data_IF_011986226101
#
_entry.id   IF_011986226101
#
_cell.length_a   1.000
_cell.length_b   1.000
_cell.length_c   1.000
_cell.angle_alpha   90.00
_cell.angle_beta   90.00
_cell.angle_gamma   90.00
#
_symmetry.space_group_name_H-M   'P 1'
#
loop_
_entity.id
_entity.type
_entity.pdbx_description
1 polymer ?
#
# COMPACT_ATOMS: atom_id res chain seq x y z
N UNK A 1 7.21 0.91 13.53
CA UNK A 1 7.25 -0.67 14.29
C UNK A 1 6.31 -0.46 15.33
N UNK A 2 5.62 -1.72 15.74
CA UNK A 2 4.40 -1.73 15.97
C UNK A 2 4.60 -2.98 16.93
N UNK A 3 5.01 -2.85 18.14
CA UNK A 3 5.61 -3.56 19.33
C UNK A 3 3.61 -4.45 19.80
N UNK A 4 3.36 -5.64 20.04
CA UNK A 4 2.34 -6.27 20.41
C UNK A 4 2.16 -7.71 21.64
N UNK A 5 2.28 -6.81 22.41
CA UNK A 5 2.62 -8.10 23.77
C UNK A 5 1.03 -8.53 23.65
N UNK A 6 0.97 -10.05 24.78
CA UNK A 6 -0.17 -10.40 25.28
C UNK A 6 -1.23 -9.64 25.60
N UNK A 7 -2.27 -9.22 24.81
CA UNK A 7 -3.61 -9.10 25.97
C UNK A 7 -3.64 -9.66 27.16
N UNK A 8 -3.70 -7.95 28.08
CA UNK A 8 -3.60 -8.27 29.50
C UNK A 8 -2.34 -7.85 29.91
N UNK A 9 -1.27 -7.48 29.08
CA UNK A 9 -0.34 -7.33 29.49
C UNK A 9 -0.41 -6.03 30.30
N UNK A 10 0.53 -5.24 31.25
CA UNK A 10 0.19 -3.75 31.81
C UNK A 10 1.32 -2.87 31.08
N UNK A 11 0.56 -1.87 31.15
CA UNK A 11 1.26 -0.44 30.26
C UNK A 11 3.44 -0.23 30.64
N UNK A 12 3.29 -0.95 32.30
CA UNK A 12 4.96 -1.06 32.14
C UNK A 12 5.14 -2.12 31.67
N UNK A 13 4.98 -3.48 31.96
CA UNK A 13 5.82 -4.67 31.13
C UNK A 13 6.01 -4.14 29.45
N UNK A 14 4.68 -3.41 28.69
CA UNK A 14 4.94 -3.28 27.71
C UNK A 14 6.07 -2.19 27.97
N UNK A 15 5.71 -0.91 28.62
CA UNK A 15 7.19 -0.36 28.28
C UNK A 15 8.90 -0.60 28.14
N UNK A 16 8.54 -1.57 29.08
CA UNK A 16 9.89 -1.80 29.54
C UNK A 16 10.76 -2.95 28.47
N UNK A 17 9.63 -3.71 27.32
CA UNK A 17 10.01 -4.17 26.28
C UNK A 17 10.56 -3.13 25.48
N UNK A 18 9.38 -2.04 25.46
CA UNK A 18 9.57 -0.99 23.88
C UNK A 18 11.11 0.00 24.15
N UNK A 19 11.20 0.45 25.51
CA UNK A 19 12.28 0.81 26.17
C UNK A 19 13.67 0.33 25.56
N UNK A 20 13.87 -1.48 25.75
CA UNK A 20 15.03 -2.19 25.66
C UNK A 20 14.77 -2.06 23.55
N UNK A 21 13.63 -1.88 23.26
CA UNK A 21 13.83 -1.81 21.47
C UNK A 21 14.86 -0.53 21.30
N UNK A 22 14.26 0.65 21.84
CA UNK A 22 14.50 2.09 21.94
C UNK A 22 15.98 1.89 22.03
N UNK A 23 16.73 1.33 22.76
CA UNK A 23 17.56 1.33 23.62
C UNK A 23 18.63 0.72 22.10
N UNK A 24 18.41 -0.43 21.77
CA UNK A 24 18.81 -0.88 20.27
C UNK A 24 19.20 -0.27 19.13
N UNK A 25 17.92 0.22 18.92
CA UNK A 25 17.45 0.92 17.47
C UNK A 25 18.38 2.50 18.01
N UNK A 26 18.20 2.97 18.96
CA UNK A 26 19.41 4.45 19.27
C UNK A 26 21.21 3.82 18.63
N UNK A 27 21.44 2.91 19.26
CA UNK A 27 22.78 2.48 19.15
C UNK A 27 22.86 2.37 17.54
N UNK A 28 22.07 2.44 16.52
CA UNK A 28 21.95 2.08 15.07
C UNK A 28 22.88 3.93 14.66
N UNK A 29 23.80 3.92 14.21
CA UNK A 29 25.03 5.35 13.38
C UNK A 29 23.31 6.05 12.26
N UNK A 30 22.21 5.30 11.42
CA UNK A 30 21.47 5.37 11.17
C UNK A 30 20.34 5.93 11.36
N UNK A 31 20.08 5.73 12.56
CA UNK A 31 18.69 6.27 12.97
C UNK A 31 19.33 7.56 14.03
N UNK A 32 17.97 8.92 13.90
CA UNK A 32 18.61 10.20 14.51
C UNK A 32 18.03 10.27 15.39
N UNK A 33 16.61 9.28 15.63
CA UNK A 33 15.59 9.39 17.02
C UNK A 33 14.39 8.65 16.59
N UNK A 34 14.21 7.87 18.07
CA UNK A 34 12.88 7.02 18.30
C UNK A 34 11.79 7.42 19.05
N UNK A 35 10.48 8.34 18.04
CA UNK A 35 9.81 8.20 18.93
C UNK A 35 8.54 7.01 19.58
N UNK A 36 8.54 6.82 20.96
CA UNK A 36 8.13 5.80 21.65
C UNK A 36 6.66 5.98 22.08
N UNK A 37 5.68 4.99 21.95
CA UNK A 37 4.12 5.56 22.14
C UNK A 37 3.75 4.57 23.08
N UNK A 38 3.74 4.20 24.06
CA UNK A 38 2.92 3.40 25.00
C UNK A 38 1.71 3.31 25.24
N UNK A 39 0.83 2.51 25.03
CA UNK A 39 -0.50 2.37 25.50
C UNK A 39 -1.70 2.98 24.78
N UNK A 40 -1.21 3.66 23.35
CA UNK A 40 -1.91 4.11 22.52
C UNK A 40 -1.40 4.23 21.49
N UNK A 41 -2.35 4.13 20.16
CA UNK A 41 -2.13 4.14 19.03
C UNK A 41 -2.75 5.12 18.11
N UNK A 42 -3.07 6.09 17.65
CA UNK A 42 -3.72 6.89 16.48
C UNK A 42 -4.28 5.68 15.45
N UNK A 43 -3.84 4.45 15.41
CA UNK A 43 -4.26 3.68 14.43
C UNK A 43 -4.97 2.73 14.71
N UNK A 44 -4.66 2.34 15.83
CA UNK A 44 -5.06 0.76 16.68
C UNK A 44 -6.05 1.13 17.83
N UNK A 45 -5.71 2.37 18.16
CA UNK A 45 -6.82 2.93 19.59
C UNK A 45 -5.89 2.82 20.97
N UNK A 46 -6.26 2.75 22.30
CA UNK A 46 -5.64 2.57 23.25
C UNK A 46 -5.73 0.97 23.86
N UNK A 47 -4.57 0.64 24.09
CA UNK A 47 -4.23 -0.64 24.81
C UNK A 47 -3.19 -0.68 25.40
N UNK A 48 -3.19 -0.98 26.81
CA UNK A 48 -1.51 -1.37 27.35
C UNK A 48 -1.25 -2.00 26.75
N UNK A 49 -1.24 -3.03 26.23
CA UNK A 49 -0.20 -3.57 25.44
C UNK A 49 0.43 -3.74 23.95
N UNK A 50 0.11 -2.71 23.80
CA UNK A 50 0.56 -2.00 22.77
C UNK A 50 1.25 -1.03 22.43
N UNK A 51 2.52 -0.90 21.52
CA UNK A 51 3.24 0.44 21.81
C UNK A 51 3.73 0.92 20.20
N UNK A 52 4.14 1.83 19.81
CA UNK A 52 4.42 2.60 18.44
C UNK A 52 5.36 2.85 18.36
N UNK A 53 6.53 2.74 17.76
CA UNK A 53 7.80 3.31 17.68
C UNK A 53 8.05 4.07 16.24
N UNK A 54 8.03 4.68 16.16
CA UNK A 54 8.50 5.86 15.19
C UNK A 54 9.68 6.54 14.76
N UNK A 55 11.03 5.37 14.32
CA UNK A 55 11.89 5.02 13.56
C UNK A 55 12.26 6.61 12.66
N UNK A 56 12.97 7.75 12.95
CA UNK A 56 13.54 8.95 12.27
C UNK A 56 14.65 8.67 11.97
N UNK A 57 15.31 8.22 10.81
CA UNK A 57 16.46 7.91 9.88
C UNK A 57 16.88 9.63 10.06
N UNK A 58 18.77 9.45 10.14
CA UNK A 58 19.34 10.64 9.19
C UNK A 58 19.25 10.82 8.25
N UNK A 59 19.25 11.99 7.36
CA UNK A 59 19.72 12.46 6.05
C UNK A 59 20.30 11.32 5.40
N UNK A 60 20.03 10.88 3.81
CA UNK A 60 20.38 9.96 3.30
C UNK A 60 21.93 9.94 3.45
N UNK A 61 22.31 11.08 2.83
CA UNK A 61 23.48 11.69 2.97
C UNK A 61 24.55 10.88 4.02
N UNK A 62 23.92 11.05 5.35
CA UNK A 62 24.46 10.99 6.76
C UNK A 62 24.49 9.19 7.05
N UNK A 63 23.86 8.50 6.16
CA UNK A 63 23.97 7.14 5.87
C UNK A 63 24.96 6.36 5.29
N UNK A 64 25.76 5.38 6.15
CA UNK A 64 26.77 4.84 5.16
C UNK A 64 25.92 3.89 4.87
N UNK A 65 25.85 3.72 3.72
CA UNK A 65 24.99 2.73 2.71
C UNK A 65 24.03 1.78 3.37
N UNK A 66 23.58 1.86 4.45
CA UNK A 66 22.64 1.33 5.23
C UNK A 66 20.81 1.39 4.90
N UNK A 67 20.15 0.42 3.85
CA UNK A 67 19.15 0.33 3.77
C UNK A 67 17.73 0.57 4.86
N UNK A 68 17.01 0.72 4.46
CA UNK A 68 15.84 0.27 5.49
C UNK A 68 15.44 -0.59 5.55
N UNK A 69 15.35 -2.02 4.83
CA UNK A 69 15.35 -3.26 4.55
C UNK A 69 15.84 -3.76 5.61
N UNK A 70 17.20 -3.41 5.59
CA UNK A 70 18.42 -3.93 6.42
C UNK A 70 18.22 -3.64 8.37
N UNK A 71 18.24 -2.04 8.35
CA UNK A 71 17.65 -1.92 9.65
C UNK A 71 16.12 -2.38 10.19
N UNK A 72 15.36 -2.64 9.23
CA UNK A 72 14.07 -3.65 9.77
C UNK A 72 14.34 -4.82 9.99
N UNK A 73 15.45 -5.50 9.25
CA UNK A 73 15.77 -7.00 9.44
C UNK A 73 16.47 -6.88 10.93
N UNK A 74 17.60 -5.90 10.94
CA UNK A 74 18.08 -6.31 12.36
C UNK A 74 17.32 -5.57 13.65
N UNK A 75 16.40 -5.15 13.39
CA UNK A 75 15.02 -4.79 14.39
C UNK A 75 14.24 -6.08 14.64
N UNK A 76 14.08 -6.58 13.66
CA UNK A 76 13.12 -8.14 13.60
C UNK A 76 14.23 -9.38 14.41
N UNK A 77 15.10 -9.21 13.83
CA UNK A 77 16.41 -9.98 14.49
C UNK A 77 16.37 -9.73 16.34
N UNK A 78 16.56 -8.60 16.39
CA UNK A 78 16.77 -8.29 17.98
C UNK A 78 15.58 -8.53 19.13
N UNK A 79 13.99 -8.38 17.87
CA UNK A 79 12.95 -8.47 18.65
C UNK A 79 12.58 -9.89 18.92
N UNK A 80 13.40 -10.77 18.31
CA UNK A 80 12.80 -12.34 18.34
C UNK A 80 13.37 -12.75 19.65
N UNK A 81 14.44 -12.20 20.12
CA UNK A 81 14.54 -12.31 21.66
C UNK A 81 13.13 -12.22 22.55
N UNK A 82 12.49 -11.37 22.78
CA UNK A 82 11.08 -11.67 23.43
C UNK A 82 10.41 -12.41 22.62
N UNK A 83 10.02 -13.39 22.75
CA UNK A 83 8.63 -14.16 21.78
C UNK A 83 7.50 -13.93 22.29
N UNK A 84 7.42 -13.06 23.64
CA UNK A 84 6.33 -12.55 23.93
C UNK A 84 5.65 -11.54 23.16
N UNK A 85 6.76 -11.01 21.89
CA UNK A 85 6.09 -9.52 21.12
C UNK A 85 5.74 -9.83 20.37
N UNK A 86 4.78 -9.54 19.18
CA UNK A 86 4.92 -9.41 18.18
C UNK A 86 5.02 -8.70 17.50
N UNK A 87 5.94 -8.13 16.77
CA UNK A 87 6.40 -6.68 16.31
C UNK A 87 6.04 -6.71 15.08
N UNK A 88 4.93 -5.69 14.66
CA UNK A 88 5.04 -5.50 12.68
C UNK A 88 5.93 -4.16 12.42
N UNK A 89 6.46 -4.61 11.24
CA UNK A 89 7.58 -3.10 10.91
C UNK A 89 6.94 -2.78 9.52
N UNK A 90 6.94 -1.45 9.10
CA UNK A 90 6.56 -1.41 8.13
C UNK A 90 6.73 0.24 7.88
N UNK A 91 6.82 0.41 6.50
CA UNK A 91 7.18 2.13 6.14
C UNK A 91 6.25 2.34 5.99
N UNK A 92 5.90 3.87 6.07
CA UNK A 92 4.91 4.44 5.75
C UNK A 92 4.29 4.95 4.14
N UNK A 93 3.05 4.79 3.89
CA UNK A 93 3.00 4.34 2.29
C UNK A 93 3.57 5.59 1.44
N UNK A 94 3.47 5.46 -0.08
CA UNK A 94 4.69 6.02 -0.52
C UNK A 94 3.56 7.38 -1.10
N UNK A 95 2.78 7.23 -0.94
CA UNK A 95 1.76 9.02 -1.31
C UNK A 95 0.70 8.86 0.42
N UNK A 96 1.10 9.90 0.97
CA UNK A 96 0.54 10.45 1.92
C UNK A 96 -0.92 10.78 1.74
N UNK A 97 -1.80 9.95 2.46
CA UNK A 97 -3.09 9.91 2.30
C UNK A 97 -3.98 8.77 2.14
N UNK A 98 -3.05 7.65 1.57
CA UNK A 98 -3.37 6.62 0.62
C UNK A 98 -3.08 5.22 1.37
N UNK A 99 -3.59 4.95 2.33
CA UNK A 99 -3.67 4.25 3.20
C UNK A 99 -3.04 4.77 4.60
N UNK A 100 -2.65 3.38 5.32
CA UNK A 100 -2.25 3.60 6.64
C UNK A 100 -0.34 3.37 7.17
N UNK A 101 0.09 2.11 5.98
CA UNK A 101 1.31 1.58 6.03
C UNK A 101 1.77 1.78 4.43
N UNK A 102 2.21 1.55 4.01
CA UNK A 102 3.02 0.37 2.66
C UNK A 102 3.00 -0.44 2.94
N UNK A 103 2.67 -1.41 1.32
CA UNK A 103 2.04 -2.49 1.08
C UNK A 103 0.61 -2.74 0.60
N UNK A 104 0.35 -3.97 0.70
CA UNK A 104 -1.40 -4.14 0.40
C UNK A 104 -2.25 -4.36 1.94
N UNK A 105 -3.42 -3.61 1.89
CA UNK A 105 -4.08 -3.70 3.08
C UNK A 105 -5.95 -4.24 2.26
N UNK A 106 -6.37 -5.39 3.05
CA UNK A 106 -7.61 -5.96 2.11
C UNK A 106 -8.65 -5.90 3.51
N UNK A 107 -9.52 -5.76 3.35
CA UNK A 107 -10.96 -6.01 4.18
C UNK A 107 -11.22 -6.92 4.03
N UNK A 108 -11.41 -7.98 5.03
CA UNK A 108 -13.00 -9.17 4.80
C UNK A 108 -14.39 -8.72 5.83
N UNK A 109 -15.43 -8.43 5.48
CA UNK A 109 -16.34 -8.05 5.60
C UNK A 109 -17.41 -9.09 5.40
N UNK A 110 -18.03 -9.36 7.27
CA UNK A 110 -19.44 -10.19 6.94
C UNK A 110 -20.50 -9.58 6.48
N UNK A 111 -20.78 -9.87 5.64
CA UNK A 111 -22.10 -9.72 4.89
C UNK A 111 -23.04 -10.38 5.05
N UNK A 112 -24.29 -9.84 4.87
CA UNK A 112 -25.65 -10.88 5.14
C UNK A 112 -25.91 -11.42 6.87
N UNK A 113 -25.63 -12.63 6.57
CA UNK A 113 -25.98 -13.66 7.71
C UNK A 113 -24.93 -13.78 9.10
N UNK A 114 -23.65 -13.49 8.11
CA UNK A 114 -22.58 -13.86 8.84
C UNK A 114 -22.00 -12.95 10.31
N UNK A 115 -22.04 -13.87 11.01
CA UNK A 115 -21.49 -13.42 12.61
C UNK A 115 -20.33 -12.92 12.66
N UNK A 116 -19.80 -12.39 13.76
CA UNK A 116 -18.59 -11.73 14.39
C UNK A 116 -17.54 -13.17 14.44
N UNK A 117 -18.24 -13.95 14.84
CA UNK A 117 -17.65 -15.44 15.07
C UNK A 117 -17.16 -15.84 13.01
N UNK A 118 -18.03 -15.96 12.31
CA UNK A 118 -17.66 -16.26 11.04
C UNK A 118 -16.78 -15.57 10.42
N UNK A 119 -16.43 -14.35 10.50
CA UNK A 119 -15.23 -13.37 10.58
C UNK A 119 -13.86 -13.54 11.22
N UNK A 120 -13.97 -13.87 12.21
CA UNK A 120 -12.94 -14.40 13.21
C UNK A 120 -12.56 -15.55 12.32
N UNK A 121 -13.35 -16.90 11.89
CA UNK A 121 -12.90 -17.98 11.35
C UNK A 121 -11.89 -17.73 10.20
N UNK A 122 -12.81 -17.11 8.96
CA UNK A 122 -12.99 -16.08 7.96
C UNK A 122 -11.15 -15.92 7.85
N UNK A 123 -10.87 -15.03 9.16
CA UNK A 123 -9.50 -14.60 9.14
C UNK A 123 -8.34 -14.90 9.20
N UNK A 124 -8.72 -16.07 10.33
CA UNK A 124 -7.82 -17.26 10.67
C UNK A 124 -7.49 -18.20 9.59
N UNK A 125 -8.69 -18.59 8.65
CA UNK A 125 -8.44 -19.43 7.64
C UNK A 125 -7.80 -18.66 6.57
N UNK A 126 -7.79 -17.62 6.16
CA UNK A 126 -6.89 -16.73 5.15
C UNK A 126 -5.84 -17.11 5.83
N UNK A 127 -5.53 -16.54 6.86
CA UNK A 127 -4.15 -16.09 7.30
C UNK A 127 -3.18 -17.27 7.50
N UNK A 128 -3.65 -18.05 7.56
CA UNK A 128 -3.13 -19.82 7.71
C UNK A 128 -2.52 -19.59 6.53
N UNK A 129 -3.67 -19.89 5.73
CA UNK A 129 -3.04 -20.11 3.88
C UNK A 129 -1.83 -19.08 3.06
N UNK A 130 -2.44 -18.05 3.86
CA UNK A 130 -1.34 -16.63 3.51
C UNK A 130 0.22 -16.79 3.87
N UNK A 131 -0.23 -17.41 4.89
CA UNK A 131 1.58 -17.72 5.74
C UNK A 131 2.33 -18.66 5.20
N UNK A 132 1.77 -19.76 4.97
CA UNK A 132 2.22 -20.57 4.07
C UNK A 132 2.80 -20.23 2.72
N UNK A 133 2.87 -19.45 2.00
CA UNK A 133 3.33 -18.69 1.16
C UNK A 133 4.50 -18.09 0.94
N UNK A 134 5.23 -18.12 0.09
CA UNK A 134 6.90 -17.46 0.03
C UNK A 134 6.62 -15.60 -0.27
N UNK A 135 5.71 -15.69 -0.86
CA UNK A 135 5.69 -14.03 -1.82
C UNK A 135 5.18 -13.55 -0.78
N UNK A 136 4.59 -13.75 0.78
CA UNK A 136 4.23 -12.97 1.51
C UNK A 136 4.94 -12.51 2.74
N UNK A 137 5.23 -11.34 3.36
CA UNK A 137 6.24 -10.83 4.51
C UNK A 137 5.10 -9.84 5.53
N UNK A 138 5.48 -9.99 6.79
CA UNK A 138 4.67 -9.26 7.43
C UNK A 138 3.07 -9.08 7.46
N UNK A 139 2.59 -10.50 7.52
CA UNK A 139 1.42 -10.19 7.75
C UNK A 139 0.83 -10.28 8.49
N UNK A 140 -0.76 -9.24 8.75
CA UNK A 140 -1.01 -8.85 10.28
C UNK A 140 -2.57 -8.86 10.01
N UNK A 141 -3.02 -9.14 11.14
CA UNK A 141 -4.73 -9.02 11.42
C UNK A 141 -4.85 -7.65 12.24
N UNK A 142 -6.17 -6.99 12.20
CA UNK A 142 -6.28 -6.05 12.82
C UNK A 142 -7.63 -6.70 13.68
N UNK A 143 -8.07 -8.03 13.66
CA UNK A 143 -8.44 -8.55 14.27
C UNK A 143 -8.15 -9.34 15.89
N UNK A 144 -9.10 -8.60 17.08
CA UNK A 144 -8.62 -9.13 17.78
C UNK A 144 -10.26 -9.76 18.74
N UNK A 145 -9.88 -11.07 18.52
CA UNK A 145 -11.48 -11.92 19.12
C UNK A 145 -11.57 -12.05 20.45
N UNK A 146 -10.13 -12.53 21.17
CA UNK A 146 -10.05 -12.97 22.35
C UNK A 146 -9.22 -12.27 22.99
N UNK A 147 -10.12 -11.65 23.49
CA UNK A 147 -9.29 -10.51 24.61
C UNK A 147 -10.14 -10.80 25.79
N UNK A 148 -9.30 -11.42 27.04
CA UNK A 148 -9.86 -11.41 28.34
C UNK A 148 -10.26 -10.46 28.95
N UNK A 149 -11.74 -10.35 29.63
CA UNK A 149 -12.30 -9.36 30.18
C UNK A 149 -12.89 -9.79 31.19
N UNK A 150 -12.77 -9.08 32.07
CA UNK A 150 -14.37 -8.90 33.03
C UNK A 150 -15.44 -8.85 33.24
N UNK A 151 -16.29 -9.98 32.89
CA UNK A 151 -17.90 -9.58 33.13
C UNK A 151 -18.56 -9.51 34.49
N UNK A 152 -19.11 -8.08 34.60
CA UNK A 152 -19.97 -7.72 35.78
C UNK A 152 -21.26 -7.97 35.32
N UNK A 153 -22.11 -8.98 35.72
CA UNK A 153 -23.54 -9.16 35.60
C UNK A 153 -24.29 -8.56 37.02
N UNK A 154 -25.24 -7.61 36.49
CA UNK A 154 -25.77 -6.81 37.62
C UNK A 154 -26.95 -7.33 37.54
N UNK A 155 -27.73 -7.82 38.70
CA UNK A 155 -28.71 -8.26 38.79
C UNK A 155 -29.63 -6.68 39.00
N UNK A 156 -30.60 -7.04 38.29
CA UNK A 156 -31.68 -5.70 37.95
C UNK A 156 -32.51 -5.28 38.78
N UNK A 157 -33.13 -6.59 39.15
CA UNK A 157 -33.83 -6.57 40.59
C UNK A 157 -33.65 -6.20 42.03
N UNK A 158 -32.50 -6.89 42.02
CA UNK A 158 -31.72 -6.56 43.03
C UNK A 158 -31.33 -4.82 43.01
N UNK A 159 -30.60 -4.33 41.95
CA UNK A 159 -30.69 -3.07 42.21
C UNK A 159 -31.99 -2.10 42.04
N UNK A 160 -32.92 -1.93 41.60
CA UNK A 160 -34.28 -1.80 41.79
C UNK A 160 -34.84 -1.39 43.39
N UNK A 161 -34.53 -3.14 43.81
CA UNK A 161 -35.22 -3.22 44.94
C UNK A 161 -34.23 -2.25 46.12
N UNK A 162 -32.63 -1.78 45.70
CA UNK A 162 -31.52 -1.48 46.48
C UNK A 162 -32.33 -0.08 46.68
N UNK A 163 -33.32 0.36 45.88
CA UNK A 163 -33.27 2.38 45.45
C UNK A 163 -32.13 2.60 44.63
N UNK A 164 -30.78 1.97 43.84
CA UNK A 164 -30.17 2.33 43.39
C UNK A 164 -30.24 2.78 41.64
N UNK A 165 -30.51 3.74 41.58
CA UNK A 165 -30.15 3.74 39.76
C UNK A 165 -29.17 3.20 39.19
N UNK A 166 -29.56 2.84 38.01
CA UNK A 166 -28.86 1.59 37.43
C UNK A 166 -27.36 2.72 36.49
N UNK A 167 -27.98 3.65 36.30
CA UNK A 167 -26.62 4.46 35.63
C UNK A 167 -25.50 5.10 36.52
N UNK A 168 -25.32 4.78 38.01
CA UNK A 168 -24.93 5.32 39.33
C UNK A 168 -23.97 3.74 39.64
N UNK A 169 -24.42 2.80 39.46
CA UNK A 169 -23.85 1.52 39.05
C UNK A 169 -22.78 1.29 37.94
N UNK A 170 -22.78 2.04 36.75
CA UNK A 170 -22.47 1.74 35.51
C UNK A 170 -20.96 3.03 35.95
N UNK A 171 -21.34 4.00 36.06
CA UNK A 171 -20.85 5.14 36.63
C UNK A 171 -19.72 4.95 37.12
N UNK A 172 -19.61 4.38 38.84
CA UNK A 172 -19.18 4.05 39.67
C UNK A 172 -18.07 2.74 39.36
N UNK A 173 -18.12 1.81 38.51
CA UNK A 173 -17.76 0.81 38.21
C UNK A 173 -16.44 1.31 36.99
N UNK A 174 -16.90 2.69 35.91
CA UNK A 174 -16.02 2.82 34.62
C UNK A 174 -15.26 4.24 35.96
N UNK A 175 -15.02 4.88 36.81
CA UNK A 175 -14.93 5.89 37.84
C UNK A 175 -13.84 4.90 38.22
N UNK A 176 -13.81 3.98 39.15
CA UNK A 176 -12.79 3.02 39.53
C UNK A 176 -11.97 2.35 39.12
N UNK A 177 -12.71 1.72 38.01
CA UNK A 177 -11.59 0.96 36.78
C UNK A 177 -11.24 1.27 36.10
N UNK A 178 -12.23 1.95 35.32
CA UNK A 178 -11.70 3.05 33.73
C UNK A 178 -10.84 3.98 34.18
N UNK A 179 -10.72 5.07 33.81
CA UNK A 179 -11.26 6.18 34.10
C UNK A 179 -12.53 7.19 34.05
N UNK A 180 -12.55 8.22 34.72
CA UNK A 180 -13.54 9.55 34.67
C UNK A 180 -12.77 10.99 34.20
N UNK A 181 -13.00 11.20 33.03
CA UNK A 181 -12.79 12.55 32.58
C UNK A 181 -13.08 14.08 33.12
N UNK A 182 -12.61 14.84 34.15
CA UNK A 182 -13.27 15.62 34.77
C UNK A 182 -13.26 16.80 34.39
N UNK A 183 -12.07 16.93 34.22
CA UNK A 183 -11.89 18.67 32.93
C UNK A 183 -10.39 18.91 32.89
N UNK A 184 -10.04 19.72 31.99
CA UNK A 184 -9.23 20.26 31.53
C UNK A 184 -8.22 21.61 32.44
N UNK A 185 -6.90 21.61 32.86
CA UNK A 185 -6.06 22.42 33.09
C UNK A 185 -5.49 23.68 31.81
N UNK A 186 -4.81 24.34 31.69
CA UNK A 186 -3.96 25.27 30.81
C UNK A 186 -2.28 25.13 31.69
N UNK A 187 -1.08 24.72 31.59
CA UNK A 187 -0.47 24.52 32.20
C UNK A 187 1.12 24.82 30.47
N UNK A 188 2.22 25.39 30.77
CA UNK A 188 3.26 25.49 30.12
C UNK A 188 2.41 25.67 28.34
N UNK A 189 1.83 26.55 28.09
CA UNK A 189 1.33 26.28 26.60
C UNK A 189 0.20 25.39 26.30
N UNK A 190 0.36 24.71 27.55
CA UNK A 190 -0.57 22.94 26.92
C UNK A 190 -1.84 23.01 27.49
N UNK A 191 -2.95 21.90 27.20
CA UNK A 191 -3.79 21.77 27.69
C UNK A 191 -3.81 20.34 28.34
N UNK A 192 -3.47 19.84 29.40
CA UNK A 192 -4.02 18.28 30.18
C UNK A 192 -5.06 18.39 30.68
N UNK A 193 -5.40 17.23 30.58
CA UNK A 193 -6.71 16.76 30.76
C UNK A 193 -6.43 15.74 32.16
N UNK A 194 -7.65 16.17 33.53
CA UNK A 194 -7.83 15.45 34.46
C UNK A 194 -8.60 14.48 34.07
N UNK A 195 -7.89 12.92 34.94
CA UNK A 195 -8.54 12.19 35.05
C UNK A 195 -8.90 11.41 36.54
N UNK A 196 -9.69 10.99 36.86
CA UNK A 196 -9.89 10.37 38.17
C UNK A 196 -9.67 9.17 37.94
N UNK A 197 -9.68 8.04 38.75
CA UNK A 197 -9.50 6.60 38.76
C UNK A 197 -9.07 5.83 40.24
N UNK A 198 -9.40 4.51 40.56
CA UNK A 198 -8.95 4.14 41.36
C UNK A 198 -7.49 3.80 41.53
N UNK A 199 -6.63 3.87 42.68
CA UNK A 199 -4.86 3.59 42.05
C UNK A 199 -4.89 1.60 42.31
N UNK A 200 -3.81 1.44 41.72
CA UNK A 200 -3.63 0.31 41.12
C UNK A 200 -4.24 -1.12 42.00
N UNK A 201 -3.28 -0.73 43.09
CA UNK A 201 -4.33 -2.02 44.34
C UNK A 201 -5.43 -2.21 44.59
N UNK A 202 -6.14 -0.86 44.01
CA UNK A 202 -7.66 -1.21 44.57
C UNK A 202 -8.60 -1.71 43.24
N UNK A 203 -7.89 -1.67 42.45
CA UNK A 203 -7.84 -2.19 41.05
C UNK A 203 -7.37 -3.26 39.93
N UNK A 204 -6.59 -4.13 40.57
CA UNK A 204 -5.47 -4.52 39.83
C UNK A 204 -6.46 -6.32 40.05
N UNK A 205 -7.31 -6.83 40.86
CA UNK A 205 -7.94 -7.87 41.22
C UNK A 205 -9.13 -7.86 41.23
N UNK A 206 -9.90 -8.77 40.69
CA UNK A 206 -11.33 -9.43 40.74
C UNK A 206 -11.80 -9.21 42.29
N UNK A 207 -11.35 -9.25 43.48
CA UNK A 207 -12.51 -8.79 44.53
C UNK A 207 -12.27 -7.67 44.55
N UNK A 208 -11.83 -6.82 44.60
CA UNK A 208 -11.27 -5.43 44.66
C UNK A 208 -13.24 -4.18 44.48
N UNK A 209 -13.57 -5.43 43.22
CA UNK A 209 -15.33 -4.72 42.82
C UNK A 209 -15.41 -4.92 44.27
N UNK A 210 -15.32 -5.33 45.13
CA UNK A 210 -16.18 -5.06 46.46
C UNK A 210 -15.80 -3.79 47.32
N UNK A 211 -15.05 -3.54 47.13
CA UNK A 211 -14.61 -2.16 47.94
C UNK A 211 -15.23 -1.50 47.68
N UNK A 212 -15.94 -0.78 45.77
CA UNK A 212 -16.84 -0.32 45.21
C UNK A 212 -18.05 -0.17 45.95
N UNK A 213 -18.75 1.06 46.37
CA UNK A 213 -19.71 1.71 46.88
C UNK A 213 -20.34 2.92 45.91
N UNK A 214 -21.99 2.42 45.66
CA UNK A 214 -23.31 3.08 44.91
C UNK A 214 -23.54 3.76 46.09
N UNK A 215 -24.32 4.68 45.96
CA UNK A 215 -25.33 5.36 47.31
C UNK A 215 -26.48 5.03 46.60
N UNK A 216 -27.60 4.50 47.62
CA UNK A 216 -28.90 4.22 47.39
C UNK A 216 -29.90 5.81 47.32
N UNK A 217 -30.83 5.58 46.61
CA UNK A 217 -32.24 7.00 47.33
C UNK A 217 -31.64 6.94 48.43
N UNK A 218 -31.62 6.45 49.77
CA UNK A 218 -31.87 6.20 51.00
C UNK A 218 -30.68 6.94 51.98
N UNK A 219 -29.69 7.25 51.07
CA UNK A 219 -28.14 7.49 51.39
C UNK A 219 -27.48 6.34 51.81
N UNK A 220 -27.68 5.28 51.78
CA UNK A 220 -27.05 4.46 52.12
C UNK A 220 -25.78 4.05 51.46
N UNK A 221 -24.57 3.64 51.76
CA UNK A 221 -23.07 3.06 50.96
C UNK A 221 -23.51 1.63 50.41
N UNK A 222 -24.40 0.78 48.99
CA UNK A 222 -24.49 -0.14 48.97
C UNK A 222 -22.93 -0.43 48.36
N UNK A 223 -22.59 -2.07 48.35
CA UNK A 223 -21.53 -2.47 47.70
C UNK A 223 -22.01 -3.30 46.57
N UNK A 224 -21.21 -2.92 45.63
CA UNK A 224 -21.16 -3.82 43.90
C UNK A 224 -21.13 -4.88 43.99
N UNK A 225 -20.81 -5.65 45.04
CA UNK A 225 -21.05 -7.21 45.09
C UNK A 225 -22.33 -7.64 45.34
N UNK A 226 -23.02 -7.27 45.86
CA UNK A 226 -24.52 -6.95 46.49
C UNK A 226 -25.25 -6.85 45.54
N UNK A 227 -25.12 -6.33 44.49
CA UNK A 227 -26.23 -6.12 43.38
C UNK A 227 -25.53 -6.78 41.83
N UNK A 228 -24.35 -7.30 42.15
CA UNK A 228 -24.09 -8.68 40.59
C UNK A 228 -23.22 -9.41 41.05
N UNK A 229 -22.80 -10.05 40.27
CA UNK A 229 -21.49 -11.04 40.28
C UNK A 229 -20.58 -10.69 38.96
N UNK A 230 -19.44 -10.91 39.17
CA UNK A 230 -18.00 -10.82 38.39
C UNK A 230 -17.38 -12.21 37.66
N UNK A 231 -17.42 -12.50 36.43
CA UNK A 231 -16.87 -13.27 35.84
C UNK A 231 -16.06 -13.49 34.85
N UNK A 232 -14.74 -13.68 34.49
CA UNK A 232 -13.94 -14.03 33.39
C UNK A 232 -14.63 -14.73 32.10
N UNK A 233 -14.52 -13.76 31.08
CA UNK A 233 -14.57 -13.70 29.53
C UNK A 233 -14.25 -13.51 28.42
N UNK A 234 -14.20 -13.83 27.62
CA UNK A 234 -13.37 -13.61 26.37
C UNK A 234 -14.55 -12.83 25.63
N UNK A 235 -13.81 -11.79 24.80
CA UNK A 235 -14.41 -11.03 23.91
C UNK A 235 -13.57 -9.87 23.00
N UNK A 236 -14.20 -9.47 21.91
CA UNK A 236 -13.18 -8.59 20.91
C UNK A 236 -13.12 -6.92 21.75
N UNK A 237 -11.61 -6.73 21.53
CA UNK A 237 -11.37 -5.71 22.18
C UNK A 237 -11.76 -4.27 21.77
N UNK A 238 -12.13 -4.75 19.85
CA UNK A 238 -12.52 -3.87 19.34
C UNK A 238 -13.35 -3.89 18.14
N UNK A 239 -14.02 -3.78 17.54
CA UNK A 239 -14.75 -4.09 16.50
C UNK A 239 -14.82 -2.98 15.28
N UNK A 240 -14.30 -3.22 14.13
CA UNK A 240 -14.35 -2.24 13.15
C UNK A 240 -15.09 -2.52 11.91
N UNK A 241 -16.04 -1.53 11.33
CA UNK A 241 -16.67 -1.42 10.54
C UNK A 241 -16.19 -0.87 9.37
N UNK A 242 -16.30 -1.40 8.11
CA UNK A 242 -15.97 -0.62 6.46
C UNK A 242 -17.11 -0.79 5.86
N UNK A 243 -17.60 0.26 4.98
CA UNK A 243 -19.22 0.02 3.99
C UNK A 243 -20.00 -0.48 4.90
N UNK A 244 -19.58 0.05 6.10
CA UNK A 244 -21.65 -0.59 7.25
C UNK A 244 -21.29 -1.75 7.92
N UNK A 245 -20.58 -3.15 7.34
CA UNK A 245 -19.94 -4.49 7.74
C UNK A 245 -18.81 -4.57 8.86
N UNK A 246 -19.32 -4.95 9.74
CA UNK A 246 -17.89 -5.58 10.34
C UNK A 246 -16.59 -6.22 9.39
N UNK A 247 -15.98 -5.38 9.88
CA UNK A 247 -14.72 -5.88 9.18
C UNK A 247 -13.37 -6.31 9.99
N UNK A 248 -12.57 -7.23 9.38
CA UNK A 248 -11.22 -7.30 9.78
C UNK A 248 -10.08 -7.10 8.21
N UNK A 249 -9.34 -6.13 9.24
CA UNK A 249 -7.94 -5.94 8.14
C UNK A 249 -6.60 -6.39 8.14
N UNK A 250 -6.92 -7.38 6.50
CA UNK A 250 -5.59 -8.05 6.53
C UNK A 250 -4.17 -6.82 5.79
N UNK A 251 -3.22 -7.20 6.50
CA UNK A 251 -2.30 -5.93 5.83
C UNK A 251 -0.90 -7.37 5.84
N UNK A 252 -0.17 -6.91 4.65
CA UNK A 252 1.06 -7.31 4.36
C UNK A 252 2.15 -6.79 3.66
N UNK A 253 3.02 -7.07 3.30
CA UNK A 253 3.88 -6.65 2.18
C UNK A 253 4.23 -7.57 1.32
N UNK A 254 4.59 -7.46 0.11
CA UNK A 254 4.91 -8.40 -0.97
C UNK A 254 6.67 -8.88 -0.42
N UNK A 255 6.89 -10.07 -0.63
CA UNK A 255 8.87 -10.88 0.02
C UNK A 255 9.44 -10.19 -1.40
N UNK A 256 11.00 -10.49 -1.43
CA UNK A 256 11.49 -10.23 -2.28
C UNK A 256 11.49 -10.93 -3.96
N UNK A 257 11.33 -10.43 -4.53
CA UNK A 257 11.11 -10.99 -5.68
C UNK A 257 9.50 -11.39 -6.03
N UNK A 258 8.46 -10.65 -5.36
CA UNK A 258 6.94 -11.07 -5.32
C UNK A 258 6.40 -9.40 -5.85
N UNK A 259 5.56 -9.13 -6.81
CA UNK A 259 5.02 -8.24 -7.12
C UNK A 259 3.98 -7.70 -6.48
N UNK A 260 3.15 -6.59 -5.95
CA UNK A 260 2.07 -6.22 -5.03
C UNK A 260 1.29 -6.71 -5.71
N UNK A 261 0.77 -6.93 -7.18
CA UNK A 261 -0.24 -7.54 -8.26
C UNK A 261 -0.30 -9.04 -7.97
N UNK A 262 0.74 -9.72 -7.41
CA UNK A 262 0.86 -11.03 -7.33
C UNK A 262 0.29 -11.26 -6.65
N UNK A 263 0.87 -10.75 -5.29
CA UNK A 263 0.02 -10.96 -3.85
C UNK A 263 -1.34 -10.95 -3.56
N UNK A 264 -1.90 -9.65 -4.26
CA UNK A 264 -3.45 -9.06 -4.36
C UNK A 264 -4.02 -10.33 -4.94
N UNK A 265 -3.68 -10.82 -5.91
CA UNK A 265 -4.65 -11.62 -6.72
C UNK A 265 -4.45 -13.70 -6.04
N UNK A 266 -2.72 -13.93 -5.35
CA UNK A 266 -3.05 -14.81 -4.36
C UNK A 266 -3.99 -14.66 -3.39
N UNK A 267 -3.93 -13.56 -2.69
CA UNK A 267 -5.05 -13.50 -2.28
C UNK A 267 -6.55 -13.07 -1.75
N UNK A 268 -6.85 -13.26 -3.01
CA UNK A 268 -8.38 -13.06 -3.60
C UNK A 268 -8.47 -14.92 -4.09
N UNK A 269 -7.56 -15.22 -4.78
CA UNK A 269 -7.91 -16.83 -5.08
C UNK A 269 -7.95 -18.01 -3.41
N UNK A 270 -7.20 -17.53 -2.48
CA UNK A 270 -7.26 -17.85 -1.42
C UNK A 270 -8.52 -17.71 -1.08
N UNK A 271 -8.87 -16.60 -0.70
CA UNK A 271 -10.48 -15.90 -0.59
C UNK A 271 -11.70 -16.50 -0.81
N UNK A 272 -11.57 -16.70 -2.58
CA UNK A 272 -12.74 -17.39 -3.54
C UNK A 272 -12.52 -18.67 -3.02
N UNK A 273 -11.29 -19.50 -2.70
CA UNK A 273 -11.54 -21.16 -2.57
C UNK A 273 -11.61 -21.78 -1.44
N UNK A 274 -11.65 -20.55 -0.26
CA UNK A 274 -11.27 -21.09 1.61
C UNK A 274 -12.00 -20.30 2.07
N UNK A 275 -12.82 -19.11 1.88
CA UNK A 275 -13.71 -18.69 2.62
C UNK A 275 -15.46 -18.74 2.16
N UNK A 276 -16.64 -19.14 2.70
CA UNK A 276 -17.74 -18.97 2.85
C UNK A 276 -18.22 -17.68 2.07
N UNK A 277 -19.25 -17.95 0.97
CA UNK A 277 -19.96 -16.65 0.18
C UNK A 277 -20.26 -15.66 1.42
N UNK A 278 -20.72 -15.93 2.21
CA UNK A 278 -20.97 -14.61 3.07
C UNK A 278 -20.48 -13.70 3.33
N UNK A 279 -18.71 -14.05 3.46
CA UNK A 279 -17.27 -13.42 4.16
C UNK A 279 -17.32 -12.54 2.51
N UNK A 280 -17.37 -10.91 2.86
CA UNK A 280 -16.66 -10.27 1.65
C UNK A 280 -15.25 -9.80 1.16
N UNK A 281 -15.05 -9.37 0.47
CA UNK A 281 -13.53 -8.93 0.14
C UNK A 281 -13.19 -7.56 -0.55
N UNK A 282 -12.42 -6.95 0.05
CA UNK A 282 -12.89 -5.36 -0.70
C UNK A 282 -11.02 -5.12 -0.41
N UNK A 283 -10.60 -4.19 -1.40
CA UNK A 283 -9.11 -3.79 -1.10
C UNK A 283 -9.45 -2.10 -0.81
N UNK A 284 -8.32 -1.64 0.11
CA UNK A 284 -8.54 -0.40 0.69
C UNK A 284 -7.48 0.37 0.52
N UNK A 285 -7.11 1.28 0.52
CA UNK A 285 -6.05 2.46 0.70
C UNK A 285 -5.17 2.31 -0.45
N UNK A 286 -3.57 2.03 -0.67
CA UNK A 286 -2.97 1.94 -1.99
C UNK A 286 -3.72 0.95 -2.89
N UNK A 287 -3.71 -0.47 -2.27
CA UNK A 287 -4.32 -1.72 -2.94
C UNK A 287 -5.55 -1.20 -3.74
N UNK A 288 -6.65 -0.70 -3.13
CA UNK A 288 -7.54 -0.46 -4.35
C UNK A 288 -7.10 0.69 -5.44
N UNK A 289 -6.45 1.69 -5.17
CA UNK A 289 -6.11 2.70 -6.48
C UNK A 289 -4.96 1.90 -7.29
N UNK A 290 -4.31 0.58 -6.90
CA UNK A 290 -3.59 -0.28 -7.47
C UNK A 290 -4.30 -1.11 -8.36
N UNK A 291 -5.47 -1.54 -7.88
CA UNK A 291 -6.48 -2.27 -8.25
C UNK A 291 -7.52 -1.46 -9.95
N UNK A 292 -7.61 -0.54 -9.24
CA UNK A 292 -8.54 0.47 -10.36
C UNK A 292 -7.56 0.74 -11.61
N UNK A 293 -6.28 1.45 -10.94
CA UNK A 293 -5.25 1.52 -12.07
C UNK A 293 -4.93 0.39 -13.01
N UNK A 294 -4.96 -0.93 -12.51
CA UNK A 294 -4.51 -1.65 -13.16
C UNK A 294 -5.60 -2.03 -14.38
N UNK A 295 -7.17 -1.78 -13.94
CA UNK A 295 -8.29 -2.11 -15.21
C UNK A 295 -8.64 -1.09 -15.79
N UNK A 296 -7.75 0.00 -16.21
CA UNK A 296 -7.51 0.96 -16.63
C UNK A 296 -6.25 1.87 -17.75
N UNK A 297 -5.33 0.42 -17.34
CA UNK A 297 -4.22 1.11 -18.17
C UNK A 297 -4.44 0.74 -19.63
N UNK A 298 -4.62 -0.60 -20.10
CA UNK A 298 -5.11 -1.18 -21.31
C UNK A 298 -5.65 -0.46 -22.05
N UNK A 299 -6.83 0.28 -21.23
CA UNK A 299 -8.00 1.49 -21.92
C UNK A 299 -7.24 2.69 -22.19
N UNK A 300 -6.17 3.00 -21.50
CA UNK A 300 -5.29 4.87 -21.50
C UNK A 300 -4.41 4.36 -22.78
N UNK A 301 -3.92 3.28 -22.57
CA UNK A 301 -2.92 2.68 -23.94
C UNK A 301 -3.56 2.80 -25.36
N UNK A 302 -4.55 1.93 -24.35
CA UNK A 302 -5.44 1.98 -26.59
C UNK A 302 -5.80 3.69 -27.02
N UNK A 303 -6.12 4.55 -25.59
CA UNK A 303 -6.28 5.79 -25.86
C UNK A 303 -5.74 6.87 -26.37
N UNK A 304 -4.50 6.10 -25.97
CA UNK A 304 -3.08 6.95 -26.33
C UNK A 304 -2.56 6.78 -27.81
N UNK A 305 -2.80 5.61 -28.62
CA UNK A 305 -2.45 4.97 -30.00
C UNK A 305 -3.73 5.57 -30.54
N UNK A 306 -5.01 6.11 -30.45
CA UNK A 306 -6.21 6.56 -30.99
C UNK A 306 -5.73 7.78 -31.54
N UNK A 307 -5.29 8.20 -30.26
CA UNK A 307 -5.26 9.97 -30.80
C UNK A 307 -4.07 10.25 -31.20
N UNK A 308 -2.53 9.59 -31.33
CA UNK A 308 -1.33 9.39 -31.70
C UNK A 308 -1.93 8.89 -33.78
N UNK A 309 -2.95 8.05 -33.23
CA UNK A 309 -3.30 7.94 -34.99
C UNK A 309 -3.74 9.13 -35.44
N UNK A 310 -4.91 9.07 -34.95
CA UNK A 310 -6.05 10.72 -35.33
C UNK A 310 -5.20 11.73 -35.78
N UNK A 311 -4.11 11.79 -34.86
CA UNK A 311 -3.07 12.89 -34.94
C UNK A 311 -2.66 12.95 -36.44
N UNK A 312 -1.74 11.76 -36.80
CA UNK A 312 -1.21 11.74 -37.92
C UNK A 312 -1.84 11.45 -38.94
N UNK A 313 -3.19 10.59 -39.00
CA UNK A 313 -3.94 10.88 -39.93
C UNK A 313 -4.33 12.04 -39.99
N UNK A 314 -4.41 13.24 -39.66
CA UNK A 314 -4.72 14.29 -39.96
C UNK A 314 -3.58 15.39 -40.66
N UNK A 315 -2.39 15.23 -39.89
CA UNK A 315 -1.01 15.64 -40.43
C UNK A 315 -0.82 14.85 -41.54
N UNK A 316 -0.85 13.79 -42.05
CA UNK A 316 -0.70 13.35 -43.44
C UNK A 316 -1.50 13.11 -44.33
N UNK A 317 -2.75 13.43 -43.87
CA UNK A 317 -3.95 13.47 -44.86
C UNK A 317 -4.33 11.62 -45.87
N UNK A 318 -3.88 11.11 -44.60
CA UNK A 318 -4.03 9.59 -45.22
C UNK A 318 -4.01 8.67 -44.34
N UNK A 319 -5.22 7.98 -43.90
CA UNK A 319 -5.20 6.56 -43.03
C UNK A 319 -4.57 5.59 -43.49
N UNK A 320 -3.58 5.19 -44.11
CA UNK A 320 -2.59 4.27 -44.60
C UNK A 320 -1.26 4.59 -43.80
N UNK A 321 -0.52 5.73 -43.81
CA UNK A 321 0.71 6.41 -43.49
C UNK A 321 1.31 5.87 -41.77
N UNK A 322 0.47 7.07 -41.31
CA UNK A 322 0.48 6.66 -39.55
C UNK A 322 0.33 4.81 -38.90
N UNK A 323 -0.32 4.08 -39.93
CA UNK A 323 0.19 2.72 -38.97
C UNK A 323 1.19 2.45 -39.19
N UNK A 324 2.23 2.51 -40.44
CA UNK A 324 3.72 2.56 -40.53
C UNK A 324 4.50 2.66 -39.34
N UNK A 325 4.01 4.02 -38.74
CA UNK A 325 4.15 4.64 -37.70
C UNK A 325 3.85 3.92 -36.19
N UNK A 326 2.75 3.44 -36.32
CA UNK A 326 2.07 2.44 -35.15
C UNK A 326 2.88 1.12 -35.03
N UNK A 327 3.48 0.64 -35.88
CA UNK A 327 3.71 -0.51 -36.17
C UNK A 327 5.10 -0.59 -35.46
N UNK A 328 5.85 0.89 -35.23
CA UNK A 328 7.16 0.31 -34.97
C UNK A 328 7.00 0.76 -33.50
N UNK A 329 6.04 1.13 -33.07
CA UNK A 329 6.12 1.95 -32.06
C UNK A 329 6.35 0.57 -30.33
N UNK A 330 5.60 -0.30 -30.87
CA UNK A 330 5.89 -1.56 -29.64
C UNK A 330 6.97 -2.90 -30.00
N UNK A 331 8.03 -1.96 -30.61
CA UNK A 331 9.69 -2.14 -30.65
C UNK A 331 10.27 -1.55 -29.24
N UNK A 332 9.63 -0.60 -29.21
CA UNK A 332 9.91 0.56 -27.94
C UNK A 332 9.65 0.33 -26.37
N UNK A 333 8.24 -0.31 -26.78
CA UNK A 333 7.48 -0.65 -25.67
C UNK A 333 8.37 -1.79 -25.02
N UNK A 334 8.45 -2.94 -25.93
CA UNK A 334 9.40 -4.24 -25.91
C UNK A 334 11.11 -4.05 -24.96
N UNK A 335 11.39 -2.92 -25.62
CA UNK A 335 12.70 -2.34 -25.10
C UNK A 335 12.45 -2.14 -23.45
N UNK A 336 11.39 -1.20 -23.39
CA UNK A 336 11.32 -0.44 -22.12
C UNK A 336 11.24 -1.85 -21.00
N UNK A 337 10.27 -2.85 -21.31
CA UNK A 337 9.93 -4.02 -20.43
C UNK A 337 11.33 -5.15 -20.53
N UNK A 338 11.76 -4.55 -21.41
CA UNK A 338 13.21 -6.06 -21.15
C UNK A 338 14.48 -4.62 -20.44
N UNK A 339 14.34 -3.39 -20.57
CA UNK A 339 14.99 -3.00 -19.61
C UNK A 339 14.67 -2.81 -17.72
N UNK A 340 13.60 -2.74 -17.77
CA UNK A 340 12.86 -2.97 -16.71
C UNK A 340 13.02 -4.24 -15.79
N UNK A 341 12.96 -5.31 -16.66
CA UNK A 341 13.30 -6.65 -16.01
C UNK A 341 14.53 -7.14 -15.85
N UNK A 342 15.44 -6.43 -16.35
CA UNK A 342 16.77 -6.66 -16.39
C UNK A 342 17.69 -6.03 -15.40
N UNK A 343 16.93 -4.93 -15.13
CA UNK A 343 17.08 -4.19 -13.63
C UNK A 343 16.40 -4.37 -12.18
N UNK A 344 15.97 -5.19 -12.67
CA UNK A 344 14.57 -5.95 -11.76
C UNK A 344 13.63 -4.96 -10.66
N UNK A 345 13.42 -4.14 -11.58
CA UNK A 345 12.04 -3.17 -11.40
C UNK A 345 10.97 -4.00 -11.25
N UNK A 346 9.97 -3.31 -10.87
CA UNK A 346 8.14 -3.70 -11.04
C UNK A 346 7.90 -2.69 -11.94
N UNK A 347 6.50 -3.52 -12.60
CA UNK A 347 6.01 -2.93 -13.60
C UNK A 347 4.64 -2.10 -12.34
N UNK A 348 4.96 -1.00 -12.17
CA UNK A 348 4.47 0.18 -11.23
C UNK A 348 3.36 1.02 -11.89
N UNK A 349 2.79 1.77 -11.45
CA UNK A 349 2.23 2.82 -12.13
C UNK A 349 3.06 4.11 -12.91
N UNK A 350 4.51 4.15 -12.42
CA UNK A 350 5.43 4.82 -12.70
C UNK A 350 6.13 4.50 -13.72
N UNK A 351 6.30 3.45 -13.85
CA UNK A 351 6.65 2.87 -15.61
C UNK A 351 5.70 3.29 -16.43
N UNK A 352 4.54 2.65 -16.21
CA UNK A 352 3.42 3.12 -16.78
C UNK A 352 3.13 4.33 -17.30
N UNK A 353 3.13 5.30 -16.59
CA UNK A 353 3.17 6.68 -17.28
C UNK A 353 5.11 6.94 -18.07
N UNK A 354 5.77 6.26 -17.97
CA UNK A 354 7.26 6.42 -18.55
C UNK A 354 6.98 6.07 -19.61
N UNK A 355 6.13 4.79 -20.20
CA UNK A 355 5.58 4.00 -21.05
C UNK A 355 4.81 4.94 -21.95
N UNK A 356 3.78 5.47 -21.44
CA UNK A 356 3.17 6.54 -22.54
C UNK A 356 3.88 7.69 -22.73
N UNK A 357 4.85 8.18 -22.03
CA UNK A 357 6.26 9.33 -22.58
C UNK A 357 6.90 8.70 -23.41
N UNK A 358 7.13 7.63 -23.63
CA UNK A 358 8.02 6.64 -24.23
C UNK A 358 7.62 6.59 -25.73
N UNK A 359 6.17 6.30 -25.54
CA UNK A 359 5.51 6.34 -26.90
C UNK A 359 5.26 7.74 -27.28
N UNK A 360 5.39 8.70 -27.04
CA UNK A 360 5.09 10.12 -28.08
C UNK A 360 6.51 10.14 -28.19
N UNK A 361 7.87 10.05 -27.72
CA UNK A 361 9.51 10.16 -27.83
C UNK A 361 9.75 9.32 -29.09
N UNK A 362 9.64 7.60 -28.98
CA UNK A 362 9.20 7.27 -30.21
C UNK A 362 8.68 7.27 -31.54
N UNK A 363 7.38 7.83 -31.35
CA UNK A 363 7.11 8.45 -32.55
C UNK A 363 7.15 9.25 -32.95
N UNK A 364 7.95 10.31 -32.78
CA UNK A 364 8.88 11.40 -33.14
C UNK A 364 9.89 11.10 -34.20
N UNK A 365 10.28 9.83 -33.62
CA UNK A 365 11.64 9.58 -34.37
C UNK A 365 11.15 8.94 -36.16
N UNK A 366 9.83 7.99 -35.53
CA UNK A 366 9.40 7.57 -36.91
C UNK A 366 8.54 8.02 -38.02
N UNK A 367 7.66 9.47 -37.35
CA UNK A 367 7.56 10.52 -37.83
C UNK A 367 8.27 11.27 -39.05
N UNK A 368 9.67 11.66 -38.40
CA UNK A 368 10.64 12.18 -39.44
C UNK A 368 11.04 11.80 -40.47
N UNK A 369 11.26 10.48 -40.07
CA UNK A 369 11.29 9.02 -41.26
C UNK A 369 10.19 8.93 -42.64
N UNK A 370 9.38 8.85 -42.40
CA UNK A 370 8.43 8.16 -42.87
C UNK A 370 7.85 9.94 -43.53
N UNK A 371 7.65 11.37 -43.27
CA UNK A 371 7.35 12.24 -43.65
C UNK A 371 8.23 12.07 -44.57
N UNK A 372 9.75 11.83 -44.78
CA UNK A 372 10.46 12.51 -45.81
C UNK A 372 10.58 11.64 -46.61
N UNK A 373 10.19 10.37 -46.85
CA UNK A 373 10.10 9.15 -47.35
C UNK A 373 8.65 9.53 -48.34
N UNK A 374 7.93 9.48 -47.75
CA UNK A 374 6.79 10.26 -48.27
C UNK A 374 6.69 11.37 -49.39
N UNK A 375 7.65 12.04 -48.77
CA UNK A 375 8.07 13.74 -49.84
C UNK A 375 9.18 12.76 -51.34
N UNK A 376 9.94 12.31 -50.71
CA UNK A 376 10.91 11.63 -51.73
C UNK A 376 9.95 10.33 -52.82
N UNK A 377 8.79 10.17 -51.88
CA UNK A 377 8.24 9.23 -53.55
C UNK A 377 6.87 10.39 -54.29
N UNK A 378 6.51 11.13 -53.08
CA UNK A 378 5.66 12.32 -53.93
C UNK A 378 6.26 13.10 -55.39
N UNK A 379 7.53 12.95 -54.89
CA UNK A 379 8.44 14.00 -55.88
C UNK A 379 9.02 12.75 -56.75
N UNK A 380 8.96 11.86 -56.63
CA UNK A 380 8.84 10.71 -58.16
C UNK A 380 10.20 9.56 -57.97
N UNK A 381 10.55 9.44 -57.09
CA UNK A 381 12.01 8.39 -56.36
C UNK A 381 11.01 7.20 -56.42
N UNK A 382 11.93 5.89 -56.71
CA UNK A 382 11.18 4.71 -56.66
C UNK A 382 10.78 4.21 -54.93
N UNK A 383 10.02 3.30 -54.56
CA UNK A 383 9.56 3.72 -53.27
C UNK A 383 10.64 2.90 -52.18
N UNK A 384 11.58 2.09 -52.76
CA UNK A 384 12.54 1.62 -51.67
C UNK A 384 13.73 2.52 -51.93
N UNK A 385 14.08 3.18 -52.74
CA UNK A 385 14.97 3.94 -53.18
C UNK A 385 14.62 5.40 -51.99
N UNK A 386 13.18 5.62 -52.17
CA UNK A 386 13.26 6.46 -51.13
C UNK A 386 13.12 6.81 -49.92
N UNK A 387 12.41 5.12 -49.10
CA UNK A 387 12.47 5.21 -47.79
C UNK A 387 14.09 4.87 -47.59
N UNK A 388 15.14 4.30 -48.43
CA UNK A 388 16.67 3.93 -48.10
C UNK A 388 16.95 5.71 -48.00
N UNK A 389 16.81 6.71 -48.33
CA UNK A 389 17.20 7.89 -48.58
C UNK A 389 17.21 8.42 -47.55
N UNK A 390 15.39 8.51 -47.28
CA UNK A 390 15.05 9.31 -46.27
C UNK A 390 15.63 8.96 -44.69
N UNK A 391 15.82 7.39 -44.41
CA UNK A 391 16.17 7.03 -43.13
C UNK A 391 17.99 7.83 -43.21
N UNK A 392 18.44 7.29 -44.16
CA UNK A 392 19.67 8.01 -44.55
C UNK A 392 19.67 9.62 -43.84
N UNK A 393 18.82 10.33 -44.80
CA UNK A 393 19.59 11.74 -44.49
C UNK A 393 18.88 12.33 -42.79
N UNK A 394 17.78 11.52 -42.74
CA UNK A 394 17.78 11.68 -41.01
C UNK A 394 18.17 10.74 -39.96
N UNK A 395 18.86 9.77 -40.49
CA UNK A 395 19.98 9.37 -39.36
C UNK A 395 20.53 10.04 -38.03
N UNK A 396 21.70 10.98 -39.02
CA UNK A 396 22.27 11.70 -38.13
C UNK A 396 21.11 12.91 -37.07
N UNK A 397 20.26 13.60 -37.06
CA UNK A 397 19.27 14.23 -36.48
C UNK A 397 18.74 13.26 -35.92
N UNK A 398 18.42 12.64 -35.98
CA UNK A 398 17.72 11.53 -34.89
C UNK A 398 18.43 10.87 -34.11
N UNK A 399 19.59 10.73 -34.04
CA UNK A 399 20.39 10.23 -33.30
C UNK A 399 20.70 11.09 -32.55
N UNK A 400 21.45 12.45 -32.98
CA UNK A 400 21.66 13.49 -32.03
C UNK A 400 20.92 13.53 -31.67
N UNK A 401 19.40 13.84 -31.14
CA UNK A 401 18.47 14.35 -30.61
C UNK A 401 18.31 13.30 -29.59
N UNK A 402 18.32 11.57 -29.90
CA UNK A 402 17.58 10.92 -29.27
C UNK A 402 18.81 10.33 -28.51
N UNK A 403 20.14 10.57 -28.29
CA UNK A 403 21.54 10.53 -27.92
C UNK A 403 21.28 11.36 -26.56
N UNK A 404 20.77 12.82 -26.93
CA UNK A 404 20.89 13.71 -25.76
C UNK A 404 19.88 13.37 -24.88
N UNK A 405 18.73 13.18 -25.54
CA UNK A 405 17.52 12.26 -24.37
C UNK A 405 18.02 11.34 -23.49
N UNK A 406 18.20 10.14 -24.30
CA UNK A 406 18.64 8.98 -23.57
C UNK A 406 19.95 9.41 -22.26
N UNK A 407 21.14 10.18 -22.85
CA UNK A 407 21.47 10.50 -21.60
C UNK A 407 21.28 11.81 -20.35
N UNK A 408 20.33 12.45 -21.08
CA UNK A 408 19.30 13.36 -20.19
C UNK A 408 18.61 12.27 -19.57
N UNK A 409 18.40 11.14 -19.83
CA UNK A 409 17.51 10.16 -18.46
C UNK A 409 18.77 9.26 -17.60
N UNK A 410 19.70 9.45 -18.17
CA UNK A 410 20.73 8.70 -17.24
C UNK A 410 20.76 9.20 -15.20
N UNK A 411 20.65 10.47 -15.40
CA UNK A 411 20.18 10.84 -13.58
C UNK A 411 19.30 10.11 -12.99
N UNK A 412 18.40 10.16 -14.10
CA UNK A 412 17.57 9.43 -13.68
C UNK A 412 17.07 7.88 -12.81
N UNK A 413 17.89 6.82 -14.10
CA UNK A 413 18.67 5.40 -13.78
C UNK A 413 19.54 5.26 -12.65
N UNK A 414 20.02 6.34 -12.26
CA UNK A 414 20.90 5.99 -11.37
C UNK A 414 20.73 7.12 -9.71
N UNK A 415 19.43 6.86 -10.30
CA UNK A 415 18.69 8.12 -8.38
C UNK A 415 19.02 6.97 -7.58
N UNK A 416 19.77 7.75 -6.39
CA UNK A 416 19.34 7.63 -5.26
C UNK A 416 18.45 8.61 -3.86
N UNK A 417 18.58 8.19 -2.88
CA UNK A 417 17.83 9.23 -2.29
C UNK A 417 16.14 9.49 -2.44
N UNK A 418 15.29 10.22 -1.74
CA UNK A 418 13.92 10.39 -1.58
C UNK A 418 13.66 10.33 -3.04
N UNK A 419 12.51 9.35 -2.92
CA UNK A 419 11.74 8.92 -4.40
C UNK A 419 12.59 8.54 -5.58
N UNK A 420 13.66 7.75 -5.27
CA UNK A 420 14.45 7.43 -6.49
C UNK A 420 13.88 6.29 -7.08
N UNK A 421 12.79 5.70 -6.02
CA UNK A 421 12.24 4.48 -6.91
C UNK A 421 11.60 4.93 -8.63
N UNK A 422 10.42 5.68 -7.86
CA UNK A 422 9.30 6.58 -9.09
C UNK A 422 10.29 7.34 -10.21
N UNK A 423 11.90 7.86 -9.40
CA UNK A 423 12.66 7.61 -10.85
C UNK A 423 13.23 7.19 -11.52
N UNK A 424 13.59 6.22 -10.66
CA UNK A 424 14.17 4.74 -11.52
C UNK A 424 13.30 4.05 -12.39
N UNK A 425 12.16 4.02 -12.01
CA UNK A 425 10.73 3.44 -13.05
C UNK A 425 10.33 3.92 -13.92
N UNK A 426 10.27 5.34 -13.78
CA UNK A 426 10.45 6.11 -15.42
C UNK A 426 11.60 6.02 -16.28
N UNK A 427 12.46 6.69 -15.42
CA UNK A 427 13.92 6.43 -15.85
C UNK A 427 14.16 5.17 -16.85
N UNK A 428 14.66 4.11 -16.29
CA UNK A 428 14.72 2.86 -16.84
C UNK A 428 13.79 2.49 -18.07
N UNK A 429 12.80 2.48 -17.73
CA UNK A 429 11.56 2.38 -19.30
C UNK A 429 11.98 3.07 -20.23
N UNK A 430 12.00 3.99 -20.37
CA UNK A 430 12.20 5.55 -21.12
C UNK A 430 13.39 5.24 -21.67
N UNK A 431 14.68 5.09 -20.88
CA UNK A 431 16.02 5.02 -21.24
C UNK A 431 16.18 3.85 -21.98
N UNK A 432 15.97 2.41 -21.69
CA UNK A 432 16.07 0.84 -22.48
C UNK A 432 15.06 1.28 -23.85
N UNK A 433 13.87 1.57 -23.52
CA UNK A 433 13.29 2.03 -24.69
C UNK A 433 13.49 2.53 -25.84
N UNK A 434 14.01 4.02 -25.12
CA UNK A 434 14.63 4.65 -26.75
C UNK A 434 15.75 4.38 -27.06
N UNK A 435 16.57 3.35 -26.89
CA UNK A 435 17.63 2.44 -26.92
C UNK A 435 17.18 1.71 -28.13
N UNK A 436 16.11 0.86 -27.72
CA UNK A 436 15.68 -0.20 -28.56
C UNK A 436 14.74 0.62 -29.58
N UNK A 437 14.10 1.74 -29.54
CA UNK A 437 13.62 2.66 -30.24
C UNK A 437 14.51 3.00 -31.56
N UNK A 438 15.77 3.65 -30.96
CA UNK A 438 16.89 4.55 -31.77
C UNK A 438 17.86 3.41 -33.01
N UNK A 439 17.68 2.11 -32.02
CA UNK A 439 19.04 1.20 -32.53
C UNK A 439 18.10 0.34 -33.34
N UNK A 440 16.59 -0.88 -32.81
CA UNK A 440 15.87 -1.43 -33.71
C UNK A 440 14.77 -0.88 -34.81
N UNK A 441 14.51 0.25 -33.92
CA UNK A 441 13.43 1.36 -34.44
C UNK A 441 13.85 1.78 -36.14
N UNK A 442 14.79 2.40 -35.56
CA UNK A 442 15.17 3.21 -36.93
C UNK A 442 15.59 2.31 -38.09
N UNK A 443 15.90 1.03 -38.16
CA UNK A 443 15.71 0.04 -39.27
C UNK A 443 14.83 -0.11 -39.69
N UNK A 444 13.80 -0.40 -38.82
CA UNK A 444 12.10 -1.20 -38.97
C UNK A 444 11.37 -0.20 -39.41
N UNK A 445 11.53 1.55 -39.30
CA UNK A 445 10.40 1.93 -40.00
C UNK A 445 10.53 2.26 -41.53
N UNK A 446 11.72 2.54 -42.02
CA UNK A 446 11.75 2.15 -43.51
C UNK A 446 11.33 0.98 -44.19
N UNK A 447 11.08 -0.01 -43.58
CA UNK A 447 10.58 -1.42 -44.23
C UNK A 447 8.92 -1.58 -43.82
N UNK A 448 8.46 -0.91 -42.53
CA UNK A 448 7.25 -0.94 -42.65
C UNK A 448 6.21 0.12 -43.42
N UNK A 449 7.12 1.26 -44.03
CA UNK A 449 6.89 2.41 -44.58
C UNK A 449 6.43 1.69 -46.10
N UNK A 450 7.44 0.98 -46.62
CA UNK A 450 7.54 0.19 -48.10
C UNK A 450 6.43 -0.70 -47.80
N UNK A 451 5.98 -1.53 -46.80
CA UNK A 451 5.36 -2.80 -46.45
C UNK A 451 4.11 -2.38 -46.51
N UNK A 452 3.50 -1.31 -46.27
CA UNK A 452 2.23 -0.37 -46.19
C UNK A 452 2.11 0.22 -47.32
N UNK A 453 2.84 0.81 -47.87
CA UNK A 453 2.39 1.85 -49.08
C UNK A 453 2.36 0.57 -50.37
N UNK A 454 3.25 -0.55 -50.02
CA UNK A 454 2.75 -1.70 -51.04
C UNK A 454 1.74 -1.80 -50.98
N UNK A 455 0.73 -2.45 -49.69
CA UNK A 455 -0.30 -2.89 -49.91
C UNK A 455 -1.66 -2.39 -50.13
N UNK A 456 -1.17 -0.38 -49.54
CA UNK A 456 -2.30 0.53 -50.23
C UNK A 456 -2.37 0.51 -51.96
N UNK A 457 -1.08 0.35 -52.47
CA UNK A 457 -1.30 0.55 -54.20
C UNK A 457 -1.76 -0.80 -54.34
N UNK A 458 -1.24 -2.23 -53.98
CA UNK A 458 -2.58 -2.85 -54.48
C UNK A 458 -4.00 -3.56 -53.96
N UNK A 459 -4.40 -2.81 -52.90
CA UNK A 459 -5.65 -2.58 -52.81
C UNK A 459 -6.37 -1.67 -53.54
N UNK A 460 -5.84 -0.58 -54.31
CA UNK A 460 -5.92 0.48 -54.99
C UNK A 460 -6.48 0.09 -56.75
N UNK A 461 -5.24 -0.98 -56.90
CA UNK A 461 -5.47 -1.78 -58.22
C UNK A 461 -6.53 -2.74 -58.28
N UNK A 462 -6.61 -3.72 -56.94
CA UNK A 462 -7.68 -4.36 -57.10
C UNK A 462 -9.61 -3.87 -57.39
N UNK A 463 -9.33 -2.22 -56.71
CA UNK A 463 -10.79 -1.66 -56.22
C UNK A 463 -10.96 -0.92 -57.80
N UNK A 464 -9.70 -0.82 -58.80
CA UNK A 464 -10.01 -0.01 -60.17
C UNK A 464 -10.35 -1.56 -61.02
N UNK A 465 -10.03 -2.60 -61.07
CA UNK A 465 -10.52 -4.14 -61.81
C UNK A 465 -11.90 -4.70 -60.99
#
# INVERSE_FOLDING_TARGET
TRGLLPEGTTLERTREVTDRAVAFLMKDPSVEYVQNVTGSSPRVGTSQARSQLTVILKEWKQRDDTTIGQIMQDVQDELKQYPECKVYLSTPPVIPGLGTSGGFEMQLEARGDATYDDLVRATDTLMYYASQRKEFAGLSTSLQAEIPQLYFDVDRDKVKLSGVPMADVFSTMKAYTGSVYVNDFNMFNRIYRVYIQAEAPYREHRDNIGLYFVRGSDGDMIPLTSLGTTDYTTGPGSIKRFNMFNTSIIRGTAANGASSGQVMEILEQIAREKLPSNIGVEWSGLSYQEKQAGGQTGAIIALVFLFVFLFLAALYESWSIPIAVLISLPVAVLGAYAGVALCGLENDTYFQIGLVMLIGLAAKNAILIVEFAKEEVDNGKDLVEAALHAAHLRFRPILMTSLAFILGMVPMVIATGPGSASRQAIGTGVFFGMIVAVTVGILLVPFFFVMIYKAKNKLKTKKAN
#
